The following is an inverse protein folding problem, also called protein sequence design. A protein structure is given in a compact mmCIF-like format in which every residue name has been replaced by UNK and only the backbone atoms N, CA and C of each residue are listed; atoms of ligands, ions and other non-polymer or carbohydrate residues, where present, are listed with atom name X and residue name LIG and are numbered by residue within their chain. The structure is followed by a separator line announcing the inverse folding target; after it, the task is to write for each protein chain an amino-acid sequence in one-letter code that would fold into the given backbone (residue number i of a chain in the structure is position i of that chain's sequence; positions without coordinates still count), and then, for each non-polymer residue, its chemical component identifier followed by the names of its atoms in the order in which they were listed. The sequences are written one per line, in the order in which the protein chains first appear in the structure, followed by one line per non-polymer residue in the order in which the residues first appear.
data_IF_674042858945
#
_entry.id   IF_674042858945
#
_cell.length_a   1.000
_cell.length_b   1.000
_cell.length_c   1.000
_cell.angle_alpha   90.00
_cell.angle_beta   90.00
_cell.angle_gamma   90.00
#
_symmetry.space_group_name_H-M   'P 1'
#
loop_
_entity.id
_entity.type
_entity.pdbx_description
1 polymer ?
#
# COMPACT_ATOMS: atom_id res chain seq x y z
N UNK A 1 -2.62 -42.72 23.63
CA UNK A 1 -2.37 -41.18 23.97
C UNK A 1 -1.79 -40.23 23.52
N UNK A 2 -2.11 -39.63 23.07
CA UNK A 2 -1.04 -38.33 22.77
C UNK A 2 -0.95 -37.67 24.48
N UNK A 3 0.46 -37.65 24.56
CA UNK A 3 0.48 -36.61 25.66
C UNK A 3 0.82 -35.18 25.18
N UNK A 4 0.24 -34.55 25.97
CA UNK A 4 0.16 -33.13 25.40
C UNK A 4 0.85 -32.27 27.01
N UNK A 5 1.65 -31.26 26.70
CA UNK A 5 2.35 -31.24 28.27
C UNK A 5 2.80 -29.71 28.22
N UNK A 6 2.94 -29.05 28.67
CA UNK A 6 3.30 -26.79 28.50
C UNK A 6 4.45 -26.86 27.75
N UNK A 7 5.54 -27.68 28.31
CA UNK A 7 6.75 -27.86 27.20
C UNK A 7 6.55 -27.79 26.08
N UNK A 8 5.54 -29.05 25.83
CA UNK A 8 5.25 -28.82 23.94
C UNK A 8 4.24 -27.91 23.64
N UNK A 9 3.22 -27.07 24.40
CA UNK A 9 2.95 -25.97 23.94
C UNK A 9 4.15 -25.07 23.70
N UNK A 10 4.70 -24.93 24.47
CA UNK A 10 6.07 -24.10 24.25
C UNK A 10 6.58 -24.23 23.19
N UNK A 11 7.14 -25.35 22.91
CA UNK A 11 7.65 -25.72 22.20
C UNK A 11 7.20 -25.45 20.19
N UNK A 12 6.03 -25.18 20.45
CA UNK A 12 5.14 -25.12 18.98
C UNK A 12 5.07 -23.59 18.89
N UNK A 13 4.78 -22.90 19.84
CA UNK A 13 4.78 -21.87 20.00
C UNK A 13 5.91 -21.09 19.58
N UNK A 14 7.03 -21.66 20.05
CA UNK A 14 8.53 -21.68 20.03
C UNK A 14 8.70 -21.30 17.97
N UNK A 15 8.37 -22.58 17.49
CA UNK A 15 8.42 -23.24 16.83
C UNK A 15 7.37 -22.49 15.34
N UNK A 16 6.23 -21.63 15.50
CA UNK A 16 5.40 -20.95 15.29
C UNK A 16 6.19 -19.59 15.21
N UNK A 17 6.66 -19.18 16.58
CA UNK A 17 7.40 -17.54 16.41
C UNK A 17 8.94 -17.59 15.82
N UNK A 18 9.57 -19.14 14.79
CA UNK A 18 10.17 -18.94 14.23
C UNK A 18 9.97 -18.72 12.70
N UNK A 19 9.35 -17.37 12.82
CA UNK A 19 8.77 -16.85 11.55
C UNK A 19 10.02 -16.39 11.06
N UNK A 20 11.18 -16.82 10.30
CA UNK A 20 12.60 -16.60 10.03
C UNK A 20 11.59 -15.06 8.94
N UNK A 21 12.93 -13.92 9.75
CA UNK A 21 12.41 -12.47 9.18
C UNK A 21 12.75 -12.41 7.73
N UNK A 22 13.78 -13.44 7.04
CA UNK A 22 13.83 -13.14 5.36
C UNK A 22 12.63 -13.89 4.92
N UNK A 23 11.41 -15.01 5.24
CA UNK A 23 10.51 -15.18 4.71
C UNK A 23 9.65 -14.04 4.70
N UNK A 24 9.22 -13.13 5.76
CA UNK A 24 8.71 -12.30 5.89
C UNK A 24 8.83 -11.08 5.07
N UNK A 25 10.40 -10.72 5.10
CA UNK A 25 10.84 -9.76 4.23
C UNK A 25 10.45 -9.77 2.98
N UNK A 26 11.04 -11.33 2.76
CA UNK A 26 10.62 -11.13 1.61
C UNK A 26 9.49 -11.52 0.82
N UNK A 27 8.38 -11.79 1.23
CA UNK A 27 7.17 -12.11 1.13
C UNK A 27 6.73 -10.36 1.02
N UNK A 28 7.15 -9.48 1.50
CA UNK A 28 6.65 -7.78 1.74
C UNK A 28 7.55 -7.24 0.58
N UNK A 29 8.83 -7.92 0.54
CA UNK A 29 9.61 -7.65 -0.86
C UNK A 29 8.67 -8.02 -2.43
N UNK A 30 8.05 -9.16 -2.99
CA UNK A 30 7.40 -9.63 -3.53
C UNK A 30 6.36 -9.19 -3.79
N UNK A 31 5.33 -8.84 -2.77
CA UNK A 31 4.16 -8.40 -2.89
C UNK A 31 4.31 -7.00 -3.39
N UNK A 32 5.24 -5.78 -2.90
CA UNK A 32 5.42 -4.53 -3.42
C UNK A 32 5.94 -4.55 -4.49
N UNK A 33 6.83 -6.18 -4.98
CA UNK A 33 7.03 -5.80 -6.26
C UNK A 33 5.91 -6.14 -7.09
N UNK A 34 5.78 -7.46 -6.90
CA UNK A 34 3.51 -7.43 -7.77
C UNK A 34 3.05 -6.03 -7.47
N UNK A 35 2.78 -5.32 -6.56
CA UNK A 35 1.98 -3.94 -6.87
C UNK A 35 2.55 -2.93 -7.30
N UNK A 36 4.44 -3.06 -7.36
CA UNK A 36 4.71 -1.91 -8.57
C UNK A 36 4.64 -2.41 -9.69
N UNK A 37 4.95 -3.84 -10.41
CA UNK A 37 4.66 -4.38 -11.68
C UNK A 37 2.90 -4.15 -12.27
N UNK A 38 2.17 -4.65 -11.34
CA UNK A 38 0.47 -4.03 -11.72
C UNK A 38 0.50 -2.73 -11.77
N UNK A 39 0.51 -1.75 -11.24
CA UNK A 39 0.71 -0.64 -11.21
C UNK A 39 1.42 -0.07 -12.87
N UNK A 40 2.42 -0.59 -12.76
CA UNK A 40 2.95 -0.40 -14.14
C UNK A 40 2.26 -0.67 -15.57
N UNK A 41 1.14 0.17 -15.78
CA UNK A 41 0.83 -0.08 -16.86
C UNK A 41 2.06 0.44 -18.28
N UNK A 42 2.19 -0.79 -18.64
CA UNK A 42 2.99 -0.43 -20.42
C UNK A 42 2.15 0.98 -21.34
N UNK A 43 2.38 2.09 -21.03
CA UNK A 43 1.93 2.76 -21.64
C UNK A 43 3.21 3.92 -21.67
N UNK A 44 4.65 3.36 -22.21
CA UNK A 44 5.58 4.14 -22.49
C UNK A 44 5.66 5.28 -23.26
N UNK A 45 4.33 5.36 -23.85
CA UNK A 45 4.22 6.50 -25.09
C UNK A 45 3.58 7.93 -23.85
N UNK A 46 2.98 7.77 -22.85
CA UNK A 46 2.35 8.72 -21.86
C UNK A 46 3.14 8.18 -20.63
N UNK A 47 3.62 9.71 -20.13
CA UNK A 47 4.71 10.12 -19.10
C UNK A 47 4.07 9.26 -17.71
N UNK A 48 2.63 9.03 -17.25
CA UNK A 48 1.94 8.62 -16.07
C UNK A 48 2.62 7.31 -15.13
N UNK A 49 3.35 6.48 -15.77
CA UNK A 49 3.64 4.90 -15.22
C UNK A 49 5.33 5.83 -14.51
N UNK A 50 5.78 6.78 -13.90
CA UNK A 50 6.31 7.57 -12.83
C UNK A 50 5.74 7.84 -12.13
N UNK A 51 4.29 8.37 -12.13
CA UNK A 51 3.00 9.03 -11.40
C UNK A 51 2.61 7.64 -10.43
N UNK A 52 2.43 6.58 -11.03
CA UNK A 52 2.11 5.35 -10.90
C UNK A 52 2.91 4.74 -9.92
N UNK A 53 4.54 4.70 -10.55
CA UNK A 53 5.44 4.23 -9.56
C UNK A 53 5.60 4.87 -8.20
N UNK A 54 5.48 6.52 -8.37
CA UNK A 54 5.64 7.44 -7.25
C UNK A 54 4.86 7.09 -5.51
N UNK A 55 3.08 6.76 -6.97
CA UNK A 55 1.80 6.64 -5.92
C UNK A 55 2.28 5.32 -4.82
N UNK A 56 2.81 4.01 -5.37
CA UNK A 56 2.68 2.63 -4.78
C UNK A 56 3.71 3.03 -3.67
N UNK A 57 4.64 3.52 -4.13
CA UNK A 57 6.31 4.01 -3.18
C UNK A 57 5.14 5.15 -1.89
N UNK A 58 4.95 5.90 -2.30
CA UNK A 58 3.67 6.88 -1.01
C UNK A 58 3.22 6.17 -0.32
N UNK A 59 1.77 5.31 -0.97
CA UNK A 59 1.16 3.94 -0.66
C UNK A 59 2.23 3.17 0.72
N UNK A 60 2.82 2.73 -0.54
CA UNK A 60 3.84 2.08 0.93
C UNK A 60 4.23 2.43 2.26
N UNK A 61 5.20 3.63 1.76
CA UNK A 61 5.25 4.52 3.02
C UNK A 61 4.36 5.43 4.39
N UNK A 62 2.92 5.29 3.45
CA UNK A 62 2.29 5.98 4.32
C UNK A 62 1.82 4.82 4.98
N UNK A 63 1.82 3.56 4.70
CA UNK A 63 0.98 2.10 5.66
C UNK A 63 2.59 1.85 6.44
N UNK A 64 3.64 1.87 6.45
CA UNK A 64 5.13 1.98 6.85
C UNK A 64 4.92 3.21 8.12
N UNK A 65 4.53 3.78 7.99
CA UNK A 65 4.53 5.93 8.98
C UNK A 65 3.29 4.92 9.89
N UNK A 66 2.29 5.17 9.52
CA UNK A 66 0.87 4.70 10.11
C UNK A 66 1.44 3.29 11.39
N UNK A 67 2.02 2.31 10.57
CA UNK A 67 2.40 0.91 11.87
C UNK A 67 3.93 1.88 12.59
N UNK A 68 4.45 2.28 12.42
CA UNK A 68 5.46 2.91 13.25
C UNK A 68 5.02 4.11 14.35
N UNK A 69 3.80 4.66 13.55
CA UNK A 69 3.25 5.83 14.73
C UNK A 69 2.42 4.98 15.52
N UNK A 70 1.81 3.85 15.30
CA UNK A 70 0.68 2.71 15.94
C UNK A 70 1.76 2.40 17.48
N UNK A 71 3.17 2.19 16.37
CA UNK A 71 3.58 0.82 17.35
C UNK A 71 4.38 2.11 18.94
N UNK A 72 4.87 3.28 17.78
CA UNK A 72 5.37 4.56 19.15
C UNK A 72 4.14 4.54 20.27
N UNK A 73 2.95 4.60 20.04
CA UNK A 73 1.49 4.87 21.05
C UNK A 73 1.43 3.61 21.63
N UNK A 74 2.30 2.68 21.50
CA UNK A 74 2.48 1.03 22.72
C UNK A 74 0.90 0.44 22.04
N UNK A 75 0.54 0.38 20.88
CA UNK A 75 -0.55 -0.87 20.40
C UNK A 75 0.30 -2.21 20.23
N UNK A 76 -0.24 -2.75 20.68
CA UNK A 76 0.42 -4.37 20.05
C UNK A 76 -0.37 -5.09 18.54
N UNK A 77 1.07 -5.23 18.15
CA UNK A 77 0.75 -6.05 16.80
C UNK A 77 0.30 -6.95 16.79
N UNK A 78 -0.88 -7.71 16.73
CA UNK A 78 -0.97 -9.04 16.44
C UNK A 78 -0.37 -9.89 14.92
N UNK A 79 -0.23 -10.99 14.82
CA UNK A 79 0.14 -11.83 13.39
C UNK A 79 -0.46 -11.23 12.36
N UNK A 80 -1.42 -11.56 12.60
CA UNK A 80 -2.38 -11.52 11.73
C UNK A 80 -2.72 -10.31 11.27
N UNK A 81 -2.64 -8.85 12.25
CA UNK A 81 -2.41 -7.61 11.45
C UNK A 81 -1.35 -7.09 10.78
N UNK A 82 -0.07 -7.75 11.20
CA UNK A 82 1.33 -7.82 10.57
C UNK A 82 1.23 -8.28 9.15
N UNK A 83 0.34 -9.72 9.05
CA UNK A 83 0.15 -9.91 7.96
C UNK A 83 -0.50 -9.27 6.70
N UNK A 84 -1.90 -9.33 6.98
CA UNK A 84 -2.74 -8.93 6.54
C UNK A 84 -3.72 -7.66 6.08
N UNK A 85 -2.96 -6.57 6.91
CA UNK A 85 -2.91 -5.19 6.71
C UNK A 85 -1.98 -4.47 5.48
N UNK A 86 -0.75 -4.69 5.24
CA UNK A 86 -0.37 -3.98 4.60
C UNK A 86 -0.57 -4.50 3.19
N UNK A 87 -1.59 -5.37 2.92
CA UNK A 87 -2.06 -5.88 1.94
C UNK A 87 -3.34 -5.34 1.81
N UNK A 88 -4.24 -5.11 2.66
CA UNK A 88 -5.74 -4.02 2.67
C UNK A 88 -4.92 -2.73 2.55
N UNK A 89 -4.36 -2.19 2.97
CA UNK A 89 -3.97 -1.21 2.95
C UNK A 89 -3.91 -0.45 1.63
N UNK A 90 -2.79 -1.40 1.06
CA UNK A 90 -1.77 -0.84 -0.16
C UNK A 90 -3.17 -1.24 -1.47
N UNK A 91 -3.97 -1.98 -1.46
CA UNK A 91 -4.96 -2.53 -1.72
C UNK A 91 -6.08 -1.18 -2.41
N UNK A 92 -6.36 -0.83 -1.16
CA UNK A 92 -7.13 0.65 -0.70
C UNK A 92 -6.18 1.57 -1.27
N UNK A 93 -5.18 2.01 -0.67
CA UNK A 93 -4.38 3.12 -1.02
C UNK A 93 -4.25 3.24 -2.84
N UNK A 94 -4.28 2.38 -3.25
CA UNK A 94 -3.77 2.24 -5.16
C UNK A 94 -4.74 2.77 -5.32
N UNK A 95 -6.16 2.85 -5.02
CA UNK A 95 -7.35 2.96 -5.90
C UNK A 95 -7.71 4.40 -5.72
N UNK A 96 -7.04 5.18 -4.77
CA UNK A 96 -7.43 6.09 -4.79
C UNK A 96 -6.35 7.16 -5.82
N UNK A 97 -5.21 6.82 -5.72
CA UNK A 97 -3.94 6.54 -6.42
C UNK A 97 -4.41 7.11 -8.13
N UNK A 98 -4.64 5.30 -8.38
CA UNK A 98 -5.12 5.36 -9.93
C UNK A 98 -6.39 6.50 -9.89
N UNK A 99 -7.25 6.61 -9.60
CA UNK A 99 -8.48 7.48 -9.37
C UNK A 99 -8.04 9.00 -9.83
N UNK A 100 -6.72 9.61 -8.78
CA UNK A 100 -6.31 10.54 -9.19
C UNK A 100 -5.60 10.81 -10.35
N UNK A 101 -4.53 9.84 -10.55
CA UNK A 101 -3.45 9.61 -11.86
C UNK A 101 -4.45 9.66 -13.54
N UNK A 102 -5.62 8.78 -13.18
CA UNK A 102 -6.63 8.76 -14.45
C UNK A 102 -7.06 10.25 -14.49
N UNK A 103 -7.83 11.44 -13.65
CA UNK A 103 -8.33 12.28 -13.45
C UNK A 103 -7.28 13.08 -14.17
N UNK A 104 -5.81 13.30 -13.43
CA UNK A 104 -4.73 14.15 -14.12
C UNK A 104 -4.35 14.17 -15.42
N UNK A 105 -4.62 12.18 -16.05
CA UNK A 105 -4.42 12.58 -17.14
C UNK A 105 -5.34 12.68 -18.00
N UNK A 106 -6.76 12.70 -17.92
CA UNK A 106 -7.66 13.17 -18.53
C UNK A 106 -7.79 15.05 -18.90
N UNK A 107 -7.61 15.39 -17.69
CA UNK A 107 -7.29 16.86 -17.36
C UNK A 107 -6.47 16.92 -18.03
N UNK A 108 -4.55 16.82 -18.47
CA UNK A 108 -3.96 17.24 -18.95
C UNK A 108 -4.29 17.17 -20.78
N UNK A 109 -4.72 16.49 -20.86
CA UNK A 109 -5.57 16.06 -22.74
C UNK A 109 -6.68 17.35 -23.13
N UNK A 110 -6.90 18.18 -21.66
CA UNK A 110 -7.73 19.38 -22.31
C UNK A 110 -6.94 20.72 -22.03
N UNK A 111 -7.04 21.09 -23.79
CA UNK A 111 -6.14 22.06 -23.94
C UNK A 111 -6.42 23.56 -23.35
N UNK A 112 -7.62 23.72 -23.02
CA UNK A 112 -8.26 24.19 -22.95
C UNK A 112 -7.94 25.08 -21.32
N UNK A 113 -7.03 24.21 -19.88
CA UNK A 113 -6.97 25.03 -18.90
C UNK A 113 -5.19 25.05 -19.10
N UNK A 114 -4.58 25.63 -18.80
CA UNK A 114 -3.46 25.97 -18.43
C UNK A 114 -3.04 25.68 -17.43
N UNK A 115 -1.52 25.43 -17.94
CA UNK A 115 -0.65 24.16 -17.13
C UNK A 115 -0.47 24.32 -15.09
N UNK A 116 -0.91 25.64 -15.02
CA UNK A 116 -0.77 25.71 -13.65
C UNK A 116 -2.14 25.68 -13.14
N UNK A 117 -3.19 25.43 -13.56
CA UNK A 117 -4.81 25.33 -12.87
C UNK A 117 -5.00 23.44 -13.13
N UNK A 118 -4.40 23.09 -14.01
CA UNK A 118 -4.77 21.86 -14.47
C UNK A 118 -4.67 20.35 -12.75
N UNK A 119 -3.52 21.27 -11.89
CA UNK A 119 -3.59 20.23 -10.88
C UNK A 119 -4.65 20.61 -10.16
N UNK A 120 -4.88 21.86 -9.98
CA UNK A 120 -6.29 22.59 -8.95
C UNK A 120 -7.50 21.61 -9.53
N UNK A 121 -7.70 22.04 -10.76
CA UNK A 121 -8.83 21.30 -11.55
C UNK A 121 -9.36 19.88 -11.65
N UNK A 122 -8.37 19.16 -11.03
CA UNK A 122 -7.95 17.62 -11.03
C UNK A 122 -8.58 17.33 -9.47
N UNK A 123 -8.05 17.75 -9.18
CA UNK A 123 -8.01 18.00 -7.30
C UNK A 123 -9.56 18.41 -7.30
N UNK A 124 -10.11 19.42 -7.21
CA UNK A 124 -11.53 20.01 -7.62
C UNK A 124 -12.72 19.02 -8.01
N UNK A 125 -12.24 18.11 -8.78
CA UNK A 125 -12.69 17.38 -9.43
C UNK A 125 -13.09 15.68 -8.54
N UNK A 126 -11.60 15.37 -8.46
CA UNK A 126 -11.67 14.20 -7.62
C UNK A 126 -11.28 13.97 -6.17
N UNK A 127 -11.20 15.36 -5.37
CA UNK A 127 -10.70 15.37 -4.19
C UNK A 127 -11.79 14.77 -2.92
N UNK A 128 -12.80 15.49 -3.89
CA UNK A 128 -14.15 15.22 -2.36
C UNK A 128 -14.41 13.58 -2.73
N UNK A 129 -14.27 12.95 -4.03
CA UNK A 129 -14.57 11.50 -4.00
C UNK A 129 -13.72 10.76 -3.34
N UNK A 130 -12.17 11.49 -3.00
CA UNK A 130 -11.48 10.34 -2.39
C UNK A 130 -11.51 10.81 -1.02
N UNK A 131 -11.58 11.71 -0.26
CA UNK A 131 -12.29 12.04 0.73
C UNK A 131 -13.42 11.64 1.53
N UNK A 132 -14.40 11.15 0.83
CA UNK A 132 -15.48 10.27 0.81
C UNK A 132 -14.75 8.67 1.62
N UNK A 133 -13.87 8.66 0.78
CA UNK A 133 -13.33 6.70 0.62
C UNK A 133 -12.63 6.63 1.32
N UNK A 134 -11.63 7.66 2.32
CA UNK A 134 -10.38 7.86 3.05
C UNK A 134 -10.69 7.53 4.17
#
# INVERSE_FOLDING_TARGET
VLSFTTTTLDDILKSFSDVSVIRVASGYLLMLAYACLTMLRWDCSRSQGAVGLAGVLLVALSVAAGLGLCSLIGISFNAATTQVLPFLALGVGVDDVFLLAHAFSETGQNKRIPFEDRTGECLKRTGASVALTS
#
